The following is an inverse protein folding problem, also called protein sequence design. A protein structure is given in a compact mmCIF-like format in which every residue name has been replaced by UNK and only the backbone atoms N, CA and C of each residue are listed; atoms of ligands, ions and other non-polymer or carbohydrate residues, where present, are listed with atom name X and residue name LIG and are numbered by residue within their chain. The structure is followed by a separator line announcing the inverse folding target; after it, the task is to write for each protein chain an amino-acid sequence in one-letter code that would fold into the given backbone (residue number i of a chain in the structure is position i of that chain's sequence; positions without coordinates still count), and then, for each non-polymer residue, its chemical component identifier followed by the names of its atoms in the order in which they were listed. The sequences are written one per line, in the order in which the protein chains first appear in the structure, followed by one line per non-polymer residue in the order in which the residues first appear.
data_IF_977507378434
#
_entry.id   IF_977507378434
#
_cell.length_a   1.000
_cell.length_b   1.000
_cell.length_c   1.000
_cell.angle_alpha   90.00
_cell.angle_beta   90.00
_cell.angle_gamma   90.00
#
_symmetry.space_group_name_H-M   'P 1'
#
loop_
_entity.id
_entity.type
_entity.pdbx_description
1 polymer ?
#
# COMPACT_ATOMS: atom_id res chain seq x y z
N UNK A 1 25.74 17.78 19.56
CA UNK A 1 24.83 18.92 18.62
C UNK A 1 23.70 18.45 19.76
N UNK A 2 22.98 19.81 20.05
CA UNK A 2 21.73 20.31 20.60
C UNK A 2 20.69 20.32 19.56
N UNK A 3 20.04 19.19 20.04
CA UNK A 3 18.73 19.16 19.08
C UNK A 3 17.51 19.90 19.76
N UNK A 4 16.74 20.73 19.14
CA UNK A 4 15.33 21.30 19.47
C UNK A 4 14.63 20.20 19.51
N UNK A 5 13.94 20.65 21.14
CA UNK A 5 12.71 19.84 21.75
C UNK A 5 11.44 19.91 21.97
N UNK A 6 10.69 19.18 21.00
CA UNK A 6 9.14 19.64 20.91
C UNK A 6 8.22 19.20 21.89
N UNK A 7 7.57 20.19 22.74
CA UNK A 7 6.81 19.41 24.03
C UNK A 7 5.55 19.37 23.53
N UNK A 8 4.69 18.47 23.49
CA UNK A 8 3.38 18.10 23.27
C UNK A 8 2.49 18.69 24.23
N UNK A 9 1.14 18.96 23.85
CA UNK A 9 0.13 19.41 24.66
C UNK A 9 -0.60 18.12 25.66
N UNK A 10 -0.77 18.59 26.63
CA UNK A 10 -1.25 17.49 27.50
C UNK A 10 -2.65 16.54 27.19
N UNK A 11 -2.07 15.26 27.18
CA UNK A 11 -2.55 13.78 26.62
C UNK A 11 -2.37 13.85 25.02
N UNK A 12 -1.78 14.60 24.17
CA UNK A 12 -1.49 14.38 23.02
C UNK A 12 0.18 13.00 23.18
N UNK A 13 0.68 12.48 23.71
CA UNK A 13 1.32 11.95 23.92
C UNK A 13 0.78 10.38 23.87
N UNK A 14 -0.19 10.06 24.24
CA UNK A 14 -0.87 8.77 24.39
C UNK A 14 -1.07 7.78 22.87
N UNK A 15 -1.10 8.57 21.60
CA UNK A 15 -0.84 7.79 20.38
C UNK A 15 0.35 7.23 19.91
N UNK A 16 1.36 8.59 20.67
CA UNK A 16 2.90 8.29 20.37
C UNK A 16 3.35 6.88 21.33
N UNK A 17 2.81 6.95 22.58
CA UNK A 17 3.44 5.48 23.47
C UNK A 17 2.86 4.35 23.20
N UNK A 18 1.76 4.35 22.03
CA UNK A 18 1.03 3.25 21.69
C UNK A 18 1.99 2.83 20.57
N UNK A 19 2.73 3.43 19.62
CA UNK A 19 3.45 3.15 18.51
C UNK A 19 3.05 4.10 17.14
N UNK A 20 1.94 5.19 17.14
CA UNK A 20 1.82 5.78 16.70
C UNK A 20 3.40 7.05 16.42
N UNK A 21 3.69 7.19 14.73
CA UNK A 21 4.98 7.73 14.02
C UNK A 21 4.79 9.05 13.97
N UNK A 22 3.42 9.82 14.37
CA UNK A 22 3.22 11.12 14.59
C UNK A 22 3.19 12.39 14.88
N UNK A 23 3.80 13.10 15.21
CA UNK A 23 3.03 14.55 15.79
C UNK A 23 2.79 15.41 15.34
N UNK A 24 1.32 15.67 15.17
CA UNK A 24 0.42 17.08 14.39
C UNK A 24 1.16 18.55 15.02
N UNK A 25 1.16 19.14 13.88
CA UNK A 25 1.57 20.60 14.14
C UNK A 25 0.05 21.58 14.94
N UNK A 26 -1.01 20.58 15.48
CA UNK A 26 -1.72 21.36 16.65
C UNK A 26 -1.55 20.58 17.94
N UNK A 27 -1.16 19.76 17.78
CA UNK A 27 -0.62 18.64 19.20
C UNK A 27 0.76 19.44 19.98
N UNK A 28 1.12 20.10 18.99
CA UNK A 28 2.83 20.59 19.85
C UNK A 28 2.79 21.98 20.48
N UNK A 29 2.72 22.01 22.24
CA UNK A 29 2.80 23.28 22.58
C UNK A 29 3.78 24.35 22.25
N UNK A 30 4.61 23.68 22.15
CA UNK A 30 6.05 25.01 22.84
C UNK A 30 7.41 24.01 22.31
N UNK A 31 8.61 24.82 21.96
CA UNK A 31 9.87 24.03 21.89
C UNK A 31 10.88 24.79 22.73
N UNK A 32 11.74 23.67 22.79
CA UNK A 32 13.20 24.28 23.37
C UNK A 32 14.02 24.27 22.63
N UNK A 33 14.98 25.13 22.09
CA UNK A 33 15.79 25.17 21.32
C UNK A 33 17.00 25.84 21.57
N UNK A 34 18.29 25.71 20.71
CA UNK A 34 19.40 26.08 21.19
C UNK A 34 19.90 27.54 20.54
N UNK A 35 19.96 28.49 20.86
CA UNK A 35 20.31 29.70 19.97
C UNK A 35 21.42 30.66 20.55
N UNK A 36 21.96 30.22 19.69
CA UNK A 36 23.59 31.77 20.21
C UNK A 36 24.20 30.67 21.22
N UNK A 37 24.25 30.60 22.18
CA UNK A 37 25.22 30.32 23.53
C UNK A 37 23.67 29.67 24.53
N UNK A 38 22.62 29.95 24.27
CA UNK A 38 21.70 29.65 25.31
C UNK A 38 20.63 28.53 24.98
N UNK A 39 19.57 28.31 25.52
CA UNK A 39 18.21 27.11 25.47
C UNK A 39 17.49 28.31 25.52
N UNK A 40 16.52 28.49 24.58
CA UNK A 40 15.53 29.23 24.28
C UNK A 40 14.07 28.19 24.55
N UNK A 41 12.90 28.70 25.12
CA UNK A 41 11.83 28.42 25.37
C UNK A 41 10.58 29.37 24.25
N UNK A 42 10.07 28.70 23.57
CA UNK A 42 9.61 29.78 22.95
C UNK A 42 7.62 28.80 22.53
N UNK A 43 6.74 29.41 21.87
CA UNK A 43 5.30 29.16 21.19
C UNK A 43 5.68 28.02 20.23
N UNK A 44 5.55 27.03 19.82
CA UNK A 44 5.59 26.15 18.50
C UNK A 44 5.06 27.24 17.27
N UNK A 45 4.53 27.64 17.51
CA UNK A 45 3.64 28.54 15.83
C UNK A 45 4.44 29.45 16.03
N UNK A 46 5.31 30.49 17.30
CA UNK A 46 6.55 31.16 16.64
C UNK A 46 7.50 30.90 16.42
N UNK A 47 7.95 29.45 16.43
CA UNK A 47 9.32 28.51 15.99
C UNK A 47 8.97 28.56 14.33
N UNK A 48 7.59 28.10 14.01
CA UNK A 48 7.45 28.03 12.57
C UNK A 48 7.44 29.49 11.81
N UNK A 49 6.81 30.12 12.92
CA UNK A 49 6.68 31.82 12.23
C UNK A 49 8.23 32.66 11.84
N UNK A 50 8.90 32.24 12.46
CA UNK A 50 10.27 33.22 12.68
C UNK A 50 11.60 31.74 11.71
N UNK A 51 10.80 30.46 11.92
CA UNK A 51 12.37 29.41 11.16
C UNK A 51 12.96 29.33 12.23
N UNK A 52 13.20 29.12 13.19
CA UNK A 52 13.95 28.77 14.18
C UNK A 52 14.79 27.65 13.91
N UNK A 53 13.98 26.15 13.88
CA UNK A 53 14.15 25.11 13.50
C UNK A 53 13.87 24.82 11.70
N UNK A 54 14.36 24.79 11.38
CA UNK A 54 14.76 24.11 9.64
C UNK A 54 14.05 23.06 9.48
N UNK A 55 13.25 23.01 8.18
CA UNK A 55 13.25 21.75 7.68
C UNK A 55 13.69 20.70 7.32
N UNK A 56 13.80 19.67 8.03
CA UNK A 56 14.66 18.82 7.25
C UNK A 56 15.46 18.07 8.77
N UNK A 57 15.53 19.21 9.52
CA UNK A 57 16.11 19.28 11.34
C UNK A 57 16.09 17.78 12.00
N UNK A 58 16.37 17.00 12.62
CA UNK A 58 16.42 16.10 13.43
C UNK A 58 15.65 17.18 15.17
N UNK A 59 14.80 16.29 15.63
CA UNK A 59 14.00 17.22 16.75
C UNK A 59 13.63 15.85 17.63
N UNK A 60 13.49 16.29 18.74
CA UNK A 60 12.99 14.96 20.18
C UNK A 60 11.58 15.53 20.39
N UNK A 61 10.98 14.71 20.67
CA UNK A 61 9.56 14.67 21.18
C UNK A 61 9.60 14.31 22.99
N UNK A 62 8.78 15.17 23.20
CA UNK A 62 8.55 15.34 24.43
C UNK A 62 7.17 15.25 25.28
N UNK A 63 6.60 14.35 26.07
CA UNK A 63 4.99 15.16 26.70
C UNK A 63 5.39 16.35 27.16
N UNK A 64 4.31 16.59 27.59
CA UNK A 64 3.50 17.68 28.73
C UNK A 64 4.28 17.79 30.02
N UNK A 65 4.85 16.31 30.37
CA UNK A 65 5.18 16.68 31.53
C UNK A 65 6.90 15.77 31.25
N UNK A 66 7.38 16.21 30.15
CA UNK A 66 9.26 16.49 30.12
C UNK A 66 9.36 14.72 29.77
N UNK A 67 8.46 13.69 29.96
CA UNK A 67 8.81 12.73 29.05
C UNK A 67 9.34 12.32 27.88
N UNK A 68 10.76 11.92 28.03
CA UNK A 68 11.29 11.27 26.20
C UNK A 68 10.35 10.40 25.15
N UNK A 69 9.87 10.88 23.97
CA UNK A 69 8.75 9.89 23.21
C UNK A 69 10.06 9.48 21.92
N UNK A 70 10.60 9.98 21.85
CA UNK A 70 11.51 9.91 20.43
C UNK A 70 11.74 11.00 19.50
N UNK A 71 12.83 10.33 18.51
CA UNK A 71 13.46 11.39 17.45
C UNK A 71 12.39 11.65 16.14
N UNK A 72 12.69 12.40 15.61
CA UNK A 72 12.06 12.35 14.14
C UNK A 72 12.58 13.46 13.79
N UNK A 73 11.81 13.46 12.10
CA UNK A 73 11.85 15.21 11.37
C UNK A 73 11.34 16.29 11.38
N UNK A 74 11.42 17.65 11.54
CA UNK A 74 10.80 18.36 11.61
C UNK A 74 10.40 18.47 10.16
N UNK A 75 9.30 18.97 9.80
CA UNK A 75 8.65 19.73 8.32
C UNK A 75 7.18 20.56 8.88
N UNK A 76 7.63 22.05 8.53
CA UNK A 76 6.75 23.45 9.16
C UNK A 76 5.61 23.30 7.58
N UNK A 77 5.74 22.43 6.30
CA UNK A 77 4.88 22.63 5.44
C UNK A 77 3.97 21.51 5.53
N UNK A 78 4.13 20.87 6.47
CA UNK A 78 3.61 19.71 6.57
C UNK A 78 2.25 19.78 7.87
N UNK A 79 1.16 19.00 7.83
CA UNK A 79 0.48 19.17 9.25
C UNK A 79 0.58 18.00 10.17
N UNK A 80 1.98 16.89 9.80
CA UNK A 80 3.03 16.12 10.29
C UNK A 80 3.60 16.89 11.01
N UNK A 81 3.43 17.88 11.34
CA UNK A 81 5.07 18.49 11.54
C UNK A 81 6.63 17.61 12.08
N UNK A 82 5.96 16.25 13.01
CA UNK A 82 7.12 15.46 13.15
C UNK A 82 7.04 13.98 12.74
N UNK A 83 8.06 13.85 11.96
CA UNK A 83 7.78 12.01 11.70
C UNK A 83 8.47 11.56 12.82
N UNK A 84 8.28 10.62 13.97
CA UNK A 84 8.93 10.37 14.48
C UNK A 84 10.00 8.65 13.78
N UNK A 85 11.36 9.17 13.73
CA UNK A 85 11.98 7.44 12.95
C UNK A 85 12.79 6.69 13.77
N UNK A 86 13.05 6.88 15.34
CA UNK A 86 12.88 6.22 16.59
C UNK A 86 12.66 6.61 17.47
N UNK A 87 12.80 5.50 18.47
CA UNK A 87 12.54 5.65 20.39
C UNK A 87 14.05 6.30 20.90
N UNK A 88 15.05 6.20 19.91
CA UNK A 88 16.19 6.83 20.77
C UNK A 88 16.81 7.83 20.45
N UNK A 89 17.32 9.03 21.70
CA UNK A 89 17.99 9.90 21.28
C UNK A 89 18.53 10.31 19.95
N UNK A 90 18.31 11.99 19.27
CA UNK A 90 18.49 12.22 18.28
C UNK A 90 20.23 11.72 17.66
N UNK A 91 20.89 12.40 19.33
CA UNK A 91 22.29 11.99 18.48
C UNK A 91 22.98 10.49 18.56
N UNK A 92 22.26 9.44 18.68
CA UNK A 92 22.06 7.97 18.20
C UNK A 92 22.14 7.68 17.10
N UNK A 93 21.16 8.09 16.33
CA UNK A 93 21.22 8.36 14.84
C UNK A 93 21.78 9.24 13.98
N UNK A 94 22.35 10.52 14.45
CA UNK A 94 22.84 11.39 13.88
C UNK A 94 24.69 11.46 14.17
N UNK A 95 25.10 10.64 15.21
CA UNK A 95 26.67 9.86 14.81
C UNK A 95 26.56 9.03 13.75
N UNK A 96 25.82 8.21 13.48
CA UNK A 96 26.07 6.89 12.43
C UNK A 96 24.60 6.98 11.60
N UNK A 97 24.65 8.05 10.99
CA UNK A 97 23.35 8.11 10.12
C UNK A 97 23.16 6.61 8.65
N UNK A 98 24.26 6.42 7.86
CA UNK A 98 24.83 5.35 7.36
C UNK A 98 24.20 4.14 8.63
N UNK A 99 24.47 3.74 9.29
CA UNK A 99 24.62 2.44 9.91
C UNK A 99 23.45 2.33 10.49
N UNK A 100 22.36 3.47 11.02
CA UNK A 100 21.52 3.69 11.59
C UNK A 100 19.90 3.55 10.32
N UNK A 101 20.13 3.57 9.26
CA UNK A 101 19.58 3.78 8.28
C UNK A 101 19.95 1.95 7.36
N UNK A 102 21.57 1.59 7.27
CA UNK A 102 21.89 0.64 6.73
C UNK A 102 21.09 -0.83 7.87
N UNK A 103 20.68 -0.51 8.96
CA UNK A 103 20.03 -1.99 10.11
C UNK A 103 18.67 -1.66 9.78
N UNK A 104 18.13 -0.57 9.31
CA UNK A 104 16.57 -0.35 9.20
C UNK A 104 15.88 -1.24 8.17
N UNK A 105 16.70 -0.98 7.17
CA UNK A 105 16.60 -1.71 5.27
C UNK A 105 16.91 -3.35 5.81
N UNK A 106 18.17 -3.88 6.02
CA UNK A 106 18.55 -5.00 6.70
C UNK A 106 16.97 -5.78 7.14
N UNK A 107 16.59 -5.14 8.59
CA UNK A 107 15.18 -5.67 9.31
C UNK A 107 14.53 -5.84 8.50
N UNK A 108 14.06 -4.96 7.36
CA UNK A 108 12.81 -4.76 6.66
C UNK A 108 13.13 -5.55 5.50
N UNK A 109 14.27 -6.03 5.09
CA UNK A 109 14.36 -6.99 3.73
C UNK A 109 14.48 -8.33 4.64
N UNK A 110 14.98 -8.61 5.61
CA UNK A 110 15.27 -9.64 6.47
C UNK A 110 13.82 -10.72 7.30
N UNK A 111 12.81 -9.49 7.29
CA UNK A 111 11.46 -9.81 7.45
C UNK A 111 10.59 -10.60 6.48
N UNK A 112 10.79 -9.65 5.41
CA UNK A 112 10.44 -10.43 3.81
C UNK A 112 10.78 -11.46 3.49
N UNK A 113 12.02 -11.57 4.26
CA UNK A 113 12.91 -13.41 3.64
C UNK A 113 12.43 -14.16 4.44
N UNK A 114 11.52 -14.55 5.46
CA UNK A 114 10.77 -15.04 6.28
C UNK A 114 9.94 -16.17 5.13
N UNK A 115 9.19 -15.27 4.13
CA UNK A 115 8.25 -15.93 3.11
C UNK A 115 8.58 -15.44 1.86
N UNK A 116 9.79 -15.29 1.59
CA UNK A 116 9.99 -14.67 -0.19
C UNK A 116 11.23 -15.33 -0.40
N UNK A 117 11.38 -15.99 -1.32
CA UNK A 117 12.61 -16.25 -2.04
C UNK A 117 13.25 -15.12 -2.56
N UNK A 118 14.64 -15.52 -3.53
CA UNK A 118 15.59 -14.39 -4.66
C UNK A 118 15.10 -14.20 -5.26
N UNK A 119 14.05 -15.10 -5.63
CA UNK A 119 13.06 -15.05 -7.13
C UNK A 119 11.96 -14.37 -7.29
N UNK A 120 11.76 -14.13 -5.70
CA UNK A 120 10.20 -13.25 -5.83
C UNK A 120 9.86 -12.18 -5.16
N UNK A 121 9.10 -11.53 -6.46
CA UNK A 121 8.81 -9.94 -6.14
C UNK A 121 8.25 -9.43 -5.03
N UNK A 122 8.19 -8.89 -4.43
CA UNK A 122 7.86 -7.86 -2.96
C UNK A 122 8.19 -6.56 -2.73
N UNK A 123 7.35 -6.53 -1.61
CA UNK A 123 7.55 -4.87 -1.58
C UNK A 123 8.97 -5.35 -0.28
N UNK A 124 9.63 -4.14 -0.24
CA UNK A 124 10.89 -4.38 0.65
C UNK A 124 10.85 -3.32 2.19
N UNK A 125 10.29 -2.20 1.70
CA UNK A 125 9.76 -1.41 2.92
C UNK A 125 8.69 -0.71 2.74
N UNK A 126 7.56 -0.85 3.85
CA UNK A 126 6.64 -0.42 3.56
C UNK A 126 6.33 1.05 4.73
N UNK A 127 6.74 1.86 4.33
CA UNK A 127 6.25 3.16 5.14
C UNK A 127 6.55 3.50 6.59
N UNK A 128 5.71 4.13 7.21
CA UNK A 128 5.52 3.54 8.75
C UNK A 128 5.79 2.27 9.12
N UNK A 129 5.22 1.24 8.44
CA UNK A 129 4.69 -0.24 9.40
C UNK A 129 6.25 -0.81 9.38
N UNK A 130 7.39 -0.37 8.50
CA UNK A 130 8.82 -0.45 8.51
C UNK A 130 9.67 0.77 9.40
N UNK A 131 9.32 1.76 10.03
CA UNK A 131 9.59 2.39 10.84
C UNK A 131 10.47 3.22 9.89
N UNK A 132 10.10 3.76 8.63
CA UNK A 132 10.70 4.25 7.63
C UNK A 132 10.26 5.26 6.77
N UNK A 133 9.72 6.04 7.93
CA UNK A 133 8.53 7.14 7.54
C UNK A 133 8.53 7.57 5.81
N UNK A 134 7.72 7.11 5.37
CA UNK A 134 7.64 7.90 4.01
C UNK A 134 8.75 7.17 3.05
N UNK A 135 8.85 5.83 2.99
CA UNK A 135 9.38 5.36 2.60
C UNK A 135 8.97 4.05 1.36
N UNK A 136 8.76 3.64 0.46
CA UNK A 136 8.35 2.60 -0.37
C UNK A 136 9.48 1.73 -1.10
N UNK A 137 9.86 0.80 -1.12
CA UNK A 137 10.66 0.21 -1.36
C UNK A 137 9.81 -1.03 -2.16
N UNK A 138 9.62 -0.98 -3.38
CA UNK A 138 9.25 -2.50 -4.41
C UNK A 138 10.64 -3.05 -5.06
N UNK A 139 10.66 -4.32 -4.98
CA UNK A 139 11.70 -4.96 -5.65
C UNK A 139 11.03 -6.29 -6.46
N UNK A 140 11.78 -6.14 -8.08
CA UNK A 140 10.87 -7.06 -9.30
C UNK A 140 11.92 -7.64 -8.96
N UNK A 141 12.15 -8.58 -9.64
CA UNK A 141 12.92 -10.14 -9.68
C UNK A 141 12.52 -10.35 -11.43
N UNK A 142 13.34 -10.39 -12.20
CA UNK A 142 12.46 -10.08 -14.18
C UNK A 142 12.63 -11.86 -14.26
N UNK A 143 12.19 -12.02 -14.90
CA UNK A 143 12.72 -13.22 -15.76
C UNK A 143 14.05 -13.36 -16.71
N UNK A 144 14.88 -12.35 -17.00
CA UNK A 144 15.96 -12.39 -17.27
C UNK A 144 17.04 -11.92 -15.96
N UNK A 145 16.48 -12.39 -14.50
CA UNK A 145 17.07 -12.42 -13.61
C UNK A 145 17.97 -11.68 -13.20
N UNK A 146 17.03 -10.38 -12.86
CA UNK A 146 17.98 -8.92 -12.76
C UNK A 146 16.71 -8.57 -11.28
N UNK A 147 17.62 -7.70 -10.82
CA UNK A 147 16.55 -7.17 -9.46
C UNK A 147 16.58 -5.74 -10.02
N UNK A 148 14.84 -5.43 -10.24
CA UNK A 148 14.73 -3.87 -9.72
C UNK A 148 14.05 -3.72 -8.96
N UNK A 149 14.32 -2.34 -8.40
CA UNK A 149 13.96 -1.53 -7.56
C UNK A 149 12.66 -0.56 -7.81
N UNK A 150 11.77 0.06 -7.43
CA UNK A 150 11.09 0.95 -7.47
C UNK A 150 11.25 1.38 -6.02
N UNK A 151 11.46 3.10 -5.45
CA UNK A 151 11.23 3.53 -4.42
C UNK A 151 10.77 4.95 -4.98
N UNK A 152 9.69 4.96 -3.49
CA UNK A 152 8.75 6.09 -3.51
C UNK A 152 9.91 6.94 -2.14
N UNK A 153 10.32 8.24 -2.33
CA UNK A 153 10.23 9.26 -1.11
C UNK A 153 9.15 9.85 -1.15
N UNK A 154 8.31 9.83 -0.12
CA UNK A 154 6.94 10.33 0.22
C UNK A 154 7.04 11.29 0.77
N UNK A 155 7.91 11.52 2.01
CA UNK A 155 7.80 12.26 2.75
C UNK A 155 9.37 13.69 3.36
N UNK A 156 9.36 13.80 3.85
CA UNK A 156 10.56 14.89 3.69
C UNK A 156 11.33 14.04 4.98
N UNK A 157 10.72 13.33 5.65
CA UNK A 157 11.48 12.55 6.46
C UNK A 157 12.85 10.90 5.99
N UNK A 158 12.07 11.40 4.65
CA UNK A 158 12.66 9.92 3.82
C UNK A 158 13.30 10.67 2.61
N UNK A 159 13.31 11.85 2.33
CA UNK A 159 14.34 12.54 1.83
C UNK A 159 15.41 13.43 2.48
N UNK A 160 15.42 13.64 3.56
CA UNK A 160 16.45 13.23 4.74
C UNK A 160 17.85 12.54 4.65
N UNK A 161 16.82 11.18 4.36
CA UNK A 161 17.73 10.10 4.58
C UNK A 161 18.04 9.57 2.93
N UNK A 162 17.81 10.00 1.65
CA UNK A 162 17.85 9.74 0.85
C UNK A 162 19.17 9.09 0.28
N UNK A 163 20.50 9.42 0.31
CA UNK A 163 21.93 9.14 0.25
C UNK A 163 21.71 7.71 1.02
N UNK A 164 21.72 7.61 2.11
CA UNK A 164 22.08 6.87 3.34
C UNK A 164 20.99 5.53 2.63
N UNK A 165 19.93 5.83 2.23
CA UNK A 165 18.63 4.86 1.86
C UNK A 165 19.32 4.07 0.66
N UNK A 166 19.64 5.14 -0.26
CA UNK A 166 20.27 4.16 -1.49
C UNK A 166 20.99 3.46 -1.75
N UNK A 167 22.26 4.13 -0.45
CA UNK A 167 23.50 3.37 -0.16
C UNK A 167 23.11 2.00 0.63
N UNK A 168 22.34 1.77 1.22
CA UNK A 168 21.65 0.94 2.15
C UNK A 168 21.43 -0.14 0.76
N UNK A 169 20.01 0.16 0.06
CA UNK A 169 19.53 -0.61 -0.79
C UNK A 169 20.63 -1.34 -1.97
N UNK A 170 21.51 -0.30 -2.18
CA UNK A 170 22.48 -1.31 -3.40
C UNK A 170 23.44 -2.11 -2.53
N UNK A 171 23.90 -1.90 -1.01
CA UNK A 171 24.70 -2.85 -0.68
C UNK A 171 23.66 -4.25 -0.08
N UNK A 172 22.47 -4.08 0.48
CA UNK A 172 21.22 -5.38 0.78
C UNK A 172 21.14 -5.67 -0.52
N UNK A 173 20.27 -5.33 -1.28
CA UNK A 173 19.60 -5.99 -2.75
C UNK A 173 20.29 -6.18 -3.77
N UNK A 174 21.74 -5.17 -4.01
CA UNK A 174 22.36 -5.46 -5.39
C UNK A 174 21.89 -5.28 -6.59
N UNK A 175 20.58 -4.48 -6.72
CA UNK A 175 20.07 -4.06 -7.82
C UNK A 175 20.78 -4.31 -8.97
N UNK A 176 19.83 -4.38 -10.26
CA UNK A 176 20.34 -4.18 -11.55
C UNK A 176 20.04 -2.67 -11.91
N UNK A 177 18.94 -2.11 -11.30
CA UNK A 177 18.44 -0.74 -11.52
C UNK A 177 17.68 -0.16 -10.66
N UNK A 178 17.53 1.15 -9.97
CA UNK A 178 16.38 1.56 -9.48
C UNK A 178 15.97 2.91 -10.32
N UNK A 179 14.81 2.49 -9.81
CA UNK A 179 13.66 3.80 -10.56
C UNK A 179 13.39 4.44 -9.20
N UNK A 180 12.98 6.02 -9.21
CA UNK A 180 12.35 6.81 -8.57
C UNK A 180 10.61 6.80 -9.12
N UNK A 181 9.82 6.85 -8.18
CA UNK A 181 8.34 7.18 -8.46
C UNK A 181 8.24 8.03 -7.37
N UNK A 182 8.65 9.04 -6.96
CA UNK A 182 8.50 10.16 -6.27
C UNK A 182 7.70 11.12 -6.61
N UNK A 183 6.63 10.60 -7.43
CA UNK A 183 5.41 11.23 -7.87
C UNK A 183 3.59 11.41 -7.63
N UNK A 184 3.81 11.01 -6.40
CA UNK A 184 2.47 10.83 -5.26
C UNK A 184 2.50 12.55 -5.02
N UNK A 185 1.23 12.75 -5.17
CA UNK A 185 0.26 14.18 -4.41
C UNK A 185 0.57 14.23 -3.51
N UNK A 186 0.55 13.50 -2.31
CA UNK A 186 1.33 13.36 -0.67
C UNK A 186 2.45 14.60 -0.75
N UNK A 187 3.17 13.99 -1.71
CA UNK A 187 4.53 15.20 -1.41
C UNK A 187 4.38 16.57 -1.51
N UNK A 188 3.38 16.84 -2.68
CA UNK A 188 2.79 18.23 -2.58
C UNK A 188 3.06 18.38 -1.25
N UNK A 189 1.99 18.02 -0.03
CA UNK A 189 1.46 18.26 1.06
C UNK A 189 2.34 18.24 2.34
N UNK A 190 3.82 17.81 1.73
CA UNK A 190 5.18 17.67 2.39
C UNK A 190 6.18 18.94 1.90
N UNK A 191 5.51 19.74 1.26
CA UNK A 191 6.11 20.64 0.43
C UNK A 191 7.33 20.49 -0.59
N UNK A 192 7.40 19.50 -1.18
CA UNK A 192 8.21 18.45 -1.72
C UNK A 192 7.81 18.64 -3.10
N UNK A 193 8.86 18.89 -4.47
CA UNK A 193 8.16 18.59 -5.82
C UNK A 193 8.27 17.05 -6.18
N UNK A 194 7.52 16.88 -7.14
CA UNK A 194 7.58 15.41 -7.65
C UNK A 194 8.88 15.13 -8.26
N UNK A 195 9.05 13.85 -8.67
CA UNK A 195 10.58 13.58 -8.91
C UNK A 195 10.04 11.92 -9.44
N UNK A 196 10.44 11.84 -10.29
CA UNK A 196 10.49 10.53 -11.09
C UNK A 196 11.62 10.49 -12.47
N UNK A 197 12.22 9.03 -12.45
CA UNK A 197 13.11 8.95 -13.66
C UNK A 197 14.48 7.72 -12.74
N UNK A 198 15.08 7.30 -13.46
CA UNK A 198 16.19 6.52 -12.90
C UNK A 198 17.28 7.15 -12.33
N UNK A 199 18.02 6.39 -11.16
CA UNK A 199 18.69 6.61 -10.24
C UNK A 199 20.33 5.94 -10.53
N UNK A 200 20.92 6.33 -11.65
CA UNK A 200 22.32 5.95 -12.04
C UNK A 200 22.02 4.95 -13.13
N UNK A 201 22.03 3.70 -13.12
CA UNK A 201 22.01 2.93 -14.32
C UNK A 201 20.44 3.38 -15.03
N UNK A 202 20.49 3.16 -15.99
CA UNK A 202 18.84 2.94 -16.76
C UNK A 202 18.69 1.48 -16.89
N UNK A 203 17.24 1.15 -16.78
CA UNK A 203 16.98 -0.35 -16.61
C UNK A 203 16.07 -0.32 -17.77
N UNK A 204 15.62 -1.72 -18.05
CA UNK A 204 14.00 -1.52 -19.02
C UNK A 204 12.79 -0.85 -18.28
N UNK A 205 11.80 0.32 -19.04
CA UNK A 205 10.75 0.29 -17.85
C UNK A 205 9.61 -0.99 -18.11
N UNK A 206 9.62 -1.23 -18.51
CA UNK A 206 8.93 -2.67 -18.81
C UNK A 206 10.07 -4.16 -18.56
N UNK A 207 9.24 -4.61 -17.70
CA UNK A 207 9.67 -6.20 -17.26
C UNK A 207 8.75 -7.14 -16.97
N UNK A 208 9.38 -8.49 -17.30
CA UNK A 208 8.29 -9.55 -17.07
C UNK A 208 8.56 -10.28 -15.61
N UNK A 209 7.32 -10.23 -14.62
CA UNK A 209 7.44 -11.17 -13.68
C UNK A 209 6.75 -12.13 -13.57
N UNK A 210 7.28 -13.45 -12.37
CA UNK A 210 6.64 -14.79 -12.36
C UNK A 210 6.30 -14.12 -10.89
N UNK A 211 4.96 -14.66 -10.85
CA UNK A 211 4.11 -14.79 -9.54
C UNK A 211 2.89 -15.99 -9.58
N UNK A 212 3.28 -16.76 -8.72
CA UNK A 212 2.52 -17.76 -8.58
C UNK A 212 2.36 -18.78 -9.91
N UNK A 213 3.20 -18.53 -10.71
CA UNK A 213 3.70 -19.36 -11.86
C UNK A 213 3.26 -18.98 -12.91
N UNK A 214 2.73 -17.36 -12.63
CA UNK A 214 1.91 -16.36 -14.08
C UNK A 214 2.90 -15.61 -13.93
N UNK A 215 3.01 -15.42 -15.69
CA UNK A 215 3.95 -14.37 -16.25
C UNK A 215 3.26 -12.88 -16.09
N UNK A 216 3.69 -12.31 -15.12
CA UNK A 216 3.04 -10.69 -15.57
C UNK A 216 4.10 -9.47 -16.00
N UNK A 217 3.74 -8.69 -17.03
CA UNK A 217 4.24 -7.36 -17.42
C UNK A 217 3.99 -6.20 -16.69
N UNK A 218 5.25 -5.76 -16.44
CA UNK A 218 5.20 -4.77 -15.14
C UNK A 218 6.16 -3.63 -15.33
N UNK A 219 5.38 -2.16 -15.55
CA UNK A 219 5.82 -0.86 -16.28
C UNK A 219 6.43 0.06 -15.30
N UNK A 220 7.38 -0.48 -15.27
CA UNK A 220 7.62 0.23 -13.83
C UNK A 220 7.54 1.99 -13.70
N UNK A 221 7.57 2.34 -14.89
CA UNK A 221 7.34 4.05 -15.38
C UNK A 221 6.17 4.61 -15.11
N UNK A 222 5.26 3.83 -15.71
CA UNK A 222 4.19 4.17 -16.27
C UNK A 222 2.72 3.21 -15.57
N UNK A 223 3.30 2.01 -14.93
CA UNK A 223 2.42 1.39 -14.21
C UNK A 223 1.63 1.96 -13.05
N UNK A 224 0.37 1.50 -12.58
CA UNK A 224 -0.31 2.11 -11.60
C UNK A 224 0.32 1.60 -9.95
N UNK A 225 0.22 2.73 -9.11
CA UNK A 225 0.97 3.10 -7.82
C UNK A 225 2.62 3.11 -7.93
N UNK A 226 3.41 1.38 -7.88
CA UNK A 226 4.84 1.53 -8.24
C UNK A 226 5.47 0.38 -9.35
N UNK A 227 3.86 0.58 -10.33
CA UNK A 227 3.90 -0.72 -11.22
C UNK A 227 3.05 -1.98 -11.49
N UNK A 228 2.95 -2.38 -10.08
CA UNK A 228 2.17 -3.49 -9.70
C UNK A 228 1.45 -3.69 -8.58
N UNK A 229 0.48 -4.62 -8.30
CA UNK A 229 0.10 -4.72 -6.88
C UNK A 229 0.16 -6.19 -6.12
N UNK A 230 1.40 -5.69 -5.53
CA UNK A 230 1.99 -6.58 -4.74
C UNK A 230 1.62 -7.43 -3.15
N UNK A 231 0.26 -5.99 -2.51
CA UNK A 231 -0.24 -7.09 -2.04
C UNK A 231 -1.31 -7.70 -1.79
N UNK A 232 -1.94 -7.79 -3.33
CA UNK A 232 -2.86 -8.80 -3.53
C UNK A 232 -1.85 -10.36 -4.11
N UNK A 233 -1.24 -10.54 -3.57
CA UNK A 233 -0.14 -11.31 -4.49
C UNK A 233 -0.87 -12.87 -3.61
N UNK A 234 -1.12 -13.22 -2.33
CA UNK A 234 -1.48 -14.03 -1.59
C UNK A 234 -2.92 -14.10 -1.69
N UNK A 235 -3.85 -13.25 -1.85
CA UNK A 235 -4.65 -13.60 -2.54
C UNK A 235 -5.48 -14.05 -3.60
N UNK A 236 -4.37 -12.86 -4.71
CA UNK A 236 -4.27 -14.03 -6.08
C UNK A 236 -4.41 -15.89 -5.96
N UNK A 237 -3.11 -16.19 -4.98
CA UNK A 237 -2.63 -17.80 -4.88
C UNK A 237 -3.79 -18.13 -3.93
N UNK A 238 -4.51 -17.76 -3.40
CA UNK A 238 -5.40 -18.46 -2.54
C UNK A 238 -7.02 -18.88 -3.25
N UNK A 239 -7.55 -17.43 -4.09
CA UNK A 239 -8.56 -17.77 -4.81
C UNK A 239 -8.22 -19.20 -5.87
N UNK A 240 -6.72 -19.01 -6.23
CA UNK A 240 -6.77 -20.64 -7.27
C UNK A 240 -7.42 -21.77 -7.16
N UNK A 241 -7.24 -21.66 -5.43
CA UNK A 241 -7.83 -23.12 -5.52
C UNK A 241 -9.60 -23.89 -4.90
N UNK A 242 -10.09 -22.45 -5.92
CA UNK A 242 -11.35 -22.54 -5.97
C UNK A 242 -11.92 -22.50 -7.54
N UNK A 243 -10.98 -22.52 -8.17
CA UNK A 243 -11.15 -22.05 -9.68
C UNK A 243 -11.14 -23.31 -10.77
N UNK A 244 -10.45 -24.67 -10.29
CA UNK A 244 -10.43 -25.91 -11.38
C UNK A 244 -12.05 -26.07 -12.04
N UNK A 245 -12.15 -26.04 -13.12
CA UNK A 245 -12.73 -26.22 -13.65
C UNK A 245 -14.06 -25.47 -13.95
N UNK A 246 -13.75 -24.15 -13.08
CA UNK A 246 -15.65 -22.87 -12.88
C UNK A 246 -15.12 -22.06 -14.10
N UNK A 247 -16.29 -21.61 -13.93
CA UNK A 247 -16.60 -20.18 -14.79
C UNK A 247 -16.31 -18.83 -13.72
N UNK A 248 -15.08 -18.35 -14.05
CA UNK A 248 -14.72 -16.95 -13.80
C UNK A 248 -15.14 -15.94 -14.07
N UNK A 249 -15.60 -15.02 -12.88
CA UNK A 249 -15.31 -13.49 -14.12
C UNK A 249 -14.65 -13.03 -13.00
N UNK A 250 -13.47 -12.23 -13.06
CA UNK A 250 -12.79 -11.28 -12.70
C UNK A 250 -12.93 -9.89 -12.70
N UNK A 251 -13.52 -8.79 -11.92
CA UNK A 251 -13.96 -7.77 -11.91
C UNK A 251 -12.88 -7.01 -11.19
N UNK A 252 -12.88 -5.42 -12.44
CA UNK A 252 -11.73 -4.36 -12.35
C UNK A 252 -10.41 -5.29 -11.77
N UNK A 253 -10.49 -5.79 -12.91
CA UNK A 253 -9.34 -6.95 -13.25
C UNK A 253 -7.77 -6.46 -13.24
N UNK A 254 -7.53 -5.19 -13.61
CA UNK A 254 -6.68 -4.20 -14.12
C UNK A 254 -5.84 -4.90 -15.41
N UNK A 255 -4.59 -5.34 -14.58
CA UNK A 255 -3.93 -6.22 -15.19
C UNK A 255 -3.80 -7.71 -15.67
N UNK A 256 -5.00 -8.30 -15.12
CA UNK A 256 -6.00 -9.64 -15.20
C UNK A 256 -4.92 -10.62 -14.49
N UNK A 257 -4.06 -10.15 -13.30
CA UNK A 257 -3.72 -10.67 -12.53
C UNK A 257 -4.35 -12.19 -11.67
N UNK A 258 -6.09 -11.67 -11.35
CA UNK A 258 -6.44 -12.65 -10.25
C UNK A 258 -7.19 -13.36 -11.41
N UNK A 259 -7.33 -12.93 -12.57
CA UNK A 259 -7.99 -14.09 -13.17
C UNK A 259 -6.79 -14.93 -14.38
N UNK A 260 -5.62 -14.76 -14.57
CA UNK A 260 -4.43 -15.87 -14.65
C UNK A 260 -3.86 -16.34 -13.90
N UNK A 261 -4.19 -16.22 -12.42
CA UNK A 261 -4.25 -17.29 -11.56
C UNK A 261 -5.30 -18.07 -11.05
N UNK A 262 -6.72 -17.46 -11.88
CA UNK A 262 -7.61 -18.41 -12.18
C UNK A 262 -7.33 -19.73 -13.24
N UNK A 263 -6.21 -19.20 -14.23
CA UNK A 263 -6.37 -19.68 -15.22
C UNK A 263 -5.29 -20.71 -15.41
N UNK A 264 -4.11 -20.10 -14.23
CA UNK A 264 -3.22 -21.31 -14.24
C UNK A 264 -4.00 -22.52 -12.91
N UNK A 265 -4.85 -22.19 -12.27
CA UNK A 265 -5.57 -23.30 -11.47
C UNK A 265 -6.43 -24.04 -11.89
N UNK A 266 -6.41 -23.67 -13.73
CA UNK A 266 -7.36 -24.82 -14.37
C UNK A 266 -9.05 -24.58 -14.51
N UNK A 267 -8.83 -23.44 -14.28
CA UNK A 267 -10.18 -22.66 -14.35
C UNK A 267 -10.97 -22.68 -16.17
N UNK A 268 -12.22 -23.07 -16.19
CA UNK A 268 -12.86 -23.70 -17.72
C UNK A 268 -12.77 -22.57 -18.16
N UNK A 269 -13.13 -21.56 -17.97
CA UNK A 269 -13.48 -20.30 -19.02
C UNK A 269 -13.43 -18.46 -17.44
N UNK A 270 -12.82 -17.53 -17.85
CA UNK A 270 -12.50 -16.36 -17.24
C UNK A 270 -12.66 -15.56 -17.62
N UNK A 271 -13.25 -14.63 -17.44
CA UNK A 271 -13.78 -13.31 -17.92
C UNK A 271 -12.90 -12.42 -16.82
N UNK A 272 -12.13 -11.35 -17.77
CA UNK A 272 -11.47 -9.95 -17.03
C UNK A 272 -12.30 -8.65 -17.67
N UNK A 273 -12.78 -8.08 -17.10
CA UNK A 273 -13.57 -6.91 -17.25
C UNK A 273 -12.75 -5.84 -16.24
N UNK A 274 -12.57 -4.60 -16.87
CA UNK A 274 -12.20 -3.21 -16.41
C UNK A 274 -12.83 -2.29 -17.01
N UNK A 275 -12.78 -1.27 -16.65
CA UNK A 275 -13.16 0.25 -17.21
C UNK A 275 -12.01 0.95 -18.12
N UNK A 276 -10.97 0.92 -17.63
CA UNK A 276 -9.65 1.45 -18.35
C UNK A 276 -9.60 0.17 -19.55
N UNK A 277 -9.37 0.90 -20.56
CA UNK A 277 -8.99 0.48 -22.26
C UNK A 277 -7.79 0.18 -22.12
N UNK A 278 -6.84 1.07 -21.38
CA UNK A 278 -5.31 1.02 -21.04
C UNK A 278 -4.91 -0.35 -20.10
N UNK A 279 -6.02 -0.81 -18.90
CA UNK A 279 -5.71 -2.04 -18.51
C UNK A 279 -5.88 -3.33 -19.02
N UNK A 280 -7.16 -3.21 -19.56
CA UNK A 280 -7.84 -4.20 -20.55
C UNK A 280 -6.64 -4.36 -21.65
N UNK A 281 -6.05 -3.63 -22.12
CA UNK A 281 -4.48 -4.19 -23.40
C UNK A 281 -3.12 -4.54 -22.81
N UNK A 282 -3.24 -3.95 -21.24
CA UNK A 282 -1.97 -4.45 -20.43
C UNK A 282 -2.33 -6.50 -20.58
N UNK A 283 -3.65 -6.11 -19.92
CA UNK A 283 -4.52 -7.93 -19.47
C UNK A 283 -4.23 -8.72 -20.58
N UNK A 284 -4.91 -8.18 -21.72
CA UNK A 284 -4.40 -8.91 -22.98
C UNK A 284 -3.04 -9.37 -23.15
N UNK A 285 -2.30 -8.63 -23.22
CA UNK A 285 -1.02 -8.64 -23.45
C UNK A 285 -0.17 -9.60 -22.25
N UNK A 286 -0.84 -9.69 -20.94
CA UNK A 286 -0.50 -10.52 -20.28
C UNK A 286 -1.31 -12.04 -20.49
N UNK A 287 -2.43 -11.95 -20.82
CA UNK A 287 -2.84 -13.24 -21.61
C UNK A 287 -2.37 -13.70 -22.83
N UNK A 288 -1.94 -13.19 -23.93
CA UNK A 288 -0.94 -14.10 -24.41
C UNK A 288 0.09 -14.41 -24.12
N UNK A 289 1.62 -13.72 -23.12
CA UNK A 289 2.22 -13.92 -22.56
C UNK A 289 1.99 -15.61 -22.21
N UNK A 290 1.06 -15.64 -21.31
CA UNK A 290 0.74 -17.23 -20.61
C UNK A 290 0.28 -17.98 -21.84
N UNK A 291 -0.18 -17.87 -22.82
CA UNK A 291 -1.17 -18.59 -23.25
C UNK A 291 -2.55 -18.91 -23.38
N UNK A 292 -3.03 -18.01 -22.74
CA UNK A 292 -4.02 -18.29 -22.05
C UNK A 292 -5.34 -17.81 -23.14
N UNK A 293 -5.50 -17.57 -24.18
CA UNK A 293 -6.21 -16.84 -24.90
C UNK A 293 -7.49 -17.69 -25.67
N UNK A 294 -7.29 -18.70 -25.11
CA UNK A 294 -8.41 -19.62 -25.48
C UNK A 294 -9.55 -19.54 -24.09
N UNK A 295 -9.01 -19.66 -23.04
CA UNK A 295 -9.79 -19.89 -21.95
C UNK A 295 -10.06 -18.53 -21.66
N UNK A 296 -9.26 -17.08 -21.08
CA UNK A 296 -8.97 -15.96 -20.71
C UNK A 296 -9.94 -15.25 -21.89
N UNK A 297 -10.71 -14.61 -21.44
CA UNK A 297 -11.47 -13.17 -22.29
C UNK A 297 -11.78 -12.36 -21.62
N UNK A 298 -11.12 -10.63 -22.37
CA UNK A 298 -11.20 -9.41 -21.85
C UNK A 298 -12.52 -8.54 -21.97
N UNK A 299 -12.99 -7.95 -21.15
CA UNK A 299 -14.36 -6.59 -21.38
C UNK A 299 -13.67 -5.87 -21.08
N UNK A 300 -13.76 -4.62 -21.94
CA UNK A 300 -13.53 -3.22 -21.85
C UNK A 300 -14.77 -2.67 -21.06
N UNK A 301 -15.42 -2.43 -19.70
CA UNK A 301 -16.82 -2.16 -19.36
C UNK A 301 -16.75 -1.40 -17.87
N UNK A 302 -17.91 -0.49 -18.27
CA UNK A 302 -18.07 -0.22 -16.61
C UNK A 302 -18.79 -1.27 -15.47
N UNK A 303 -17.99 -1.54 -14.59
CA UNK A 303 -18.46 -3.08 -13.33
C UNK A 303 -20.40 -3.01 -13.14
N UNK A 304 -20.10 -2.13 -13.00
CA UNK A 304 -21.82 -1.40 -12.20
C UNK A 304 -22.91 -2.04 -13.27
N UNK A 305 -22.58 -1.83 -14.58
CA UNK A 305 -23.47 -1.81 -16.08
C UNK A 305 -23.59 -3.07 -15.90
N UNK A 306 -21.97 -4.06 -16.05
CA UNK A 306 -21.72 -4.87 -16.63
C UNK A 306 -22.34 -6.43 -15.69
N UNK A 307 -22.31 -6.24 -14.41
CA UNK A 307 -23.10 -6.72 -13.52
C UNK A 307 -24.81 -6.80 -13.73
N UNK A 308 -25.42 -5.74 -13.72
CA UNK A 308 -26.53 -5.35 -13.60
C UNK A 308 -26.74 -6.15 -15.27
N UNK A 309 -26.65 -6.04 -16.53
CA UNK A 309 -26.44 -6.72 -17.72
C UNK A 309 -26.36 -8.14 -17.54
N UNK A 310 -25.61 -8.89 -16.86
CA UNK A 310 -25.13 -9.87 -16.41
C UNK A 310 -26.55 -10.86 -15.53
N UNK A 311 -26.89 -9.85 -14.86
CA UNK A 311 -28.11 -10.67 -14.03
C UNK A 311 -29.37 -10.18 -15.24
N UNK A 312 -29.47 -9.18 -15.81
CA UNK A 312 -30.73 -9.36 -16.70
C UNK A 312 -30.58 -10.42 -17.68
N UNK A 313 -29.75 -10.84 -18.36
CA UNK A 313 -29.42 -12.04 -19.70
C UNK A 313 -29.48 -13.48 -18.70
N UNK A 314 -29.67 -13.24 -17.30
CA UNK A 314 -29.52 -14.34 -16.43
C UNK A 314 -27.98 -15.56 -16.46
N UNK A 315 -26.95 -14.93 -16.73
CA UNK A 315 -25.43 -14.88 -16.64
C UNK A 315 -25.21 -15.85 -15.60
N UNK A 316 -24.27 -16.79 -15.23
CA UNK A 316 -24.40 -17.27 -13.96
C UNK A 316 -22.73 -17.76 -14.03
N UNK A 317 -21.82 -17.46 -12.52
CA UNK A 317 -20.36 -17.79 -12.55
C UNK A 317 -20.36 -19.08 -11.59
N UNK A 318 -19.29 -19.61 -11.34
CA UNK A 318 -19.11 -20.49 -10.27
C UNK A 318 -18.35 -19.72 -9.22
N UNK A 319 -17.08 -18.92 -9.55
CA UNK A 319 -16.29 -17.84 -9.05
C UNK A 319 -16.58 -16.38 -9.61
N UNK A 320 -16.76 -15.27 -8.59
CA UNK A 320 -16.43 -14.20 -8.61
C UNK A 320 -15.75 -12.94 -7.92
N UNK A 321 -14.72 -12.55 -8.79
CA UNK A 321 -13.93 -11.67 -8.25
C UNK A 321 -14.30 -10.07 -8.18
N UNK A 322 -14.33 -9.40 -6.75
CA UNK A 322 -14.68 -7.81 -6.90
C UNK A 322 -13.20 -7.26 -6.44
N UNK A 323 -12.27 -6.65 -7.07
CA UNK A 323 -11.57 -6.09 -6.44
C UNK A 323 -11.15 -4.51 -6.85
N UNK A 324 -12.15 -3.81 -6.47
CA UNK A 324 -12.70 -2.21 -6.83
C UNK A 324 -11.05 -1.33 -6.34
N UNK A 325 -11.17 -0.49 -6.78
CA UNK A 325 -10.84 0.81 -6.62
C UNK A 325 -10.63 1.20 -5.54
N UNK A 326 -10.68 2.12 -4.32
CA UNK A 326 -10.94 2.87 -3.07
C UNK A 326 -12.06 3.66 -3.24
N UNK A 327 -13.17 3.24 -2.94
CA UNK A 327 -14.57 4.19 -3.46
C UNK A 327 -14.27 5.73 -2.13
N UNK A 328 -13.27 5.32 -1.05
CA UNK A 328 -13.35 6.67 -0.44
C UNK A 328 -12.02 6.84 -0.22
N UNK A 329 -11.95 8.18 -0.21
CA UNK A 329 -10.25 8.82 0.33
C UNK A 329 -10.49 9.71 1.36
N UNK A 330 -11.68 9.44 2.17
CA UNK A 330 -11.95 10.31 3.37
C UNK A 330 -13.13 10.23 3.97
N UNK A 331 -13.29 10.12 5.65
CA UNK A 331 -14.12 9.92 5.79
C UNK A 331 -15.61 10.24 5.90
N UNK A 332 -15.45 11.58 5.20
CA UNK A 332 -17.46 11.98 4.91
C UNK A 332 -17.90 11.49 3.75
N UNK A 333 -16.86 10.88 2.98
CA UNK A 333 -17.53 9.71 1.93
C UNK A 333 -17.67 8.46 2.18
N UNK A 334 -17.27 8.18 3.42
CA UNK A 334 -17.44 6.44 3.65
C UNK A 334 -19.03 5.93 3.20
N UNK A 335 -20.22 6.74 3.63
CA UNK A 335 -21.75 6.53 3.45
C UNK A 335 -21.98 6.12 1.97
N UNK A 336 -20.87 7.07 1.08
CA UNK A 336 -21.28 6.49 -0.55
C UNK A 336 -20.76 5.45 -0.53
N UNK A 337 -19.08 5.45 -0.18
CA UNK A 337 -18.74 4.31 -0.50
C UNK A 337 -19.87 3.00 -0.14
N UNK A 338 -19.86 2.67 1.23
CA UNK A 338 -20.62 1.59 1.65
C UNK A 338 -21.88 1.20 0.38
N UNK A 339 -22.26 2.23 -0.29
CA UNK A 339 -23.60 2.08 -1.16
C UNK A 339 -22.98 1.40 -2.19
N UNK A 340 -21.80 1.79 -3.20
CA UNK A 340 -21.05 1.37 -4.14
C UNK A 340 -20.57 -0.55 -4.28
N UNK A 341 -20.04 -0.29 -2.50
CA UNK A 341 -19.50 -1.49 -2.40
C UNK A 341 -20.67 -2.54 -2.39
N UNK A 342 -21.83 -1.93 -1.26
CA UNK A 342 -23.11 -2.50 -1.38
C UNK A 342 -23.57 -3.34 -2.70
N UNK A 343 -23.57 -2.78 -3.50
CA UNK A 343 -24.50 -2.78 -5.37
C UNK A 343 -23.55 -3.75 -5.50
N UNK A 344 -22.22 -4.16 -6.08
CA UNK A 344 -21.29 -4.64 -6.66
C UNK A 344 -21.41 -6.34 -5.76
N UNK A 345 -21.50 -5.94 -4.19
CA UNK A 345 -21.38 -7.61 -4.38
C UNK A 345 -22.88 -8.18 -4.22
N UNK A 346 -23.96 -7.04 -4.16
CA UNK A 346 -25.65 -7.94 -3.98
C UNK A 346 -25.66 -8.83 -5.45
N UNK A 347 -25.02 -7.56 -6.69
CA UNK A 347 -25.06 -8.04 -8.22
C UNK A 347 -24.65 -9.60 -8.17
N UNK A 348 -23.27 -9.39 -7.88
CA UNK A 348 -22.06 -10.47 -7.88
C UNK A 348 -22.90 -11.94 -7.36
N UNK A 349 -23.62 -11.52 -5.90
CA UNK A 349 -24.61 -13.11 -5.34
C UNK A 349 -25.56 -13.29 -5.96
N UNK A 350 -26.20 -12.33 -6.82
CA UNK A 350 -27.04 -12.49 -7.46
C UNK A 350 -26.92 -13.28 -9.13
N UNK A 351 -25.75 -13.19 -9.59
CA UNK A 351 -25.11 -13.77 -10.79
C UNK A 351 -24.13 -15.17 -10.28
N UNK A 352 -24.23 -15.40 -8.55
CA UNK A 352 -23.30 -16.53 -8.66
C UNK A 352 -24.13 -17.69 -8.50
N UNK A 353 -23.73 -18.52 -9.07
CA UNK A 353 -24.54 -20.35 -9.05
C UNK A 353 -24.40 -20.54 -7.83
N UNK A 354 -25.68 -21.12 -7.04
CA UNK A 354 -25.93 -22.03 -5.44
C UNK A 354 -24.06 -22.85 -5.25
N UNK A 355 -23.88 -22.49 -4.64
CA UNK A 355 -22.69 -23.04 -3.89
C UNK A 355 -21.40 -22.27 -4.12
N UNK A 356 -21.65 -21.90 -5.07
CA UNK A 356 -20.32 -20.77 -5.61
C UNK A 356 -19.79 -19.65 -5.08
N UNK A 357 -18.49 -19.46 -5.33
CA UNK A 357 -17.48 -18.62 -5.05
C UNK A 357 -17.69 -16.83 -4.84
N UNK A 358 -17.93 -15.95 -4.02
CA UNK A 358 -17.18 -14.84 -4.13
C UNK A 358 -16.20 -14.50 -3.28
N UNK A 359 -15.33 -13.65 -4.16
CA UNK A 359 -14.22 -12.71 -3.54
C UNK A 359 -14.28 -11.59 -3.47
N UNK A 360 -14.02 -10.59 -2.19
CA UNK A 360 -14.45 -9.43 -2.53
C UNK A 360 -13.36 -8.55 -1.26
N UNK A 361 -12.82 -7.30 -1.84
CA UNK A 361 -11.27 -6.52 -1.78
C UNK A 361 -12.29 -5.29 -1.28
N UNK A 362 -11.95 -4.72 -0.60
CA UNK A 362 -11.69 -3.07 -0.34
C UNK A 362 -10.12 -2.85 0.05
N UNK A 363 -10.07 -1.91 -0.85
CA UNK A 363 -8.60 -1.08 -0.37
C UNK A 363 -8.62 0.49 0.74
N UNK A 364 -9.59 0.32 0.85
CA UNK A 364 -9.99 1.94 1.34
C UNK A 364 -10.26 1.69 3.30
N UNK A 365 -8.81 2.34 3.51
CA UNK A 365 -8.82 2.77 5.25
C UNK A 365 -9.54 3.46 5.85
N UNK A 366 -10.66 4.20 4.94
CA UNK A 366 -11.36 4.80 6.17
C UNK A 366 -12.50 4.04 6.09
N UNK A 367 -12.73 2.60 5.55
CA UNK A 367 -13.67 1.17 5.34
C UNK A 367 -13.45 0.36 6.05
N UNK A 368 -13.12 0.31 7.36
CA UNK A 368 -12.22 -0.54 8.42
C UNK A 368 -13.59 -1.69 8.34
N UNK A 369 -12.27 -2.99 8.74
CA UNK A 369 -13.31 -4.60 8.55
C UNK A 369 -15.29 -4.65 9.50
N UNK A 370 -15.13 -3.74 10.06
CA UNK A 370 -16.97 -3.93 10.49
C UNK A 370 -17.65 -3.50 9.34
N UNK A 371 -17.04 -2.27 9.13
CA UNK A 371 -18.26 -1.98 8.24
C UNK A 371 -18.42 -2.85 6.51
N UNK A 372 -17.20 -2.99 6.82
CA UNK A 372 -16.81 -4.19 5.55
C UNK A 372 -17.59 -5.05 5.51
N UNK A 373 -17.96 -5.70 6.55
CA UNK A 373 -18.24 -7.29 6.96
C UNK A 373 -20.05 -6.90 7.21
N UNK A 374 -20.36 -5.91 7.68
CA UNK A 374 -21.58 -5.26 8.10
C UNK A 374 -22.66 -4.69 6.22
N UNK A 375 -21.54 -4.44 5.48
CA UNK A 375 -21.98 -4.46 4.33
C UNK A 375 -22.09 -5.35 3.64
N UNK A 376 -21.35 -6.70 3.83
CA UNK A 376 -21.47 -8.24 2.81
C UNK A 376 -22.56 -8.56 3.89
N UNK A 377 -23.14 -8.38 5.03
CA UNK A 377 -24.21 -9.06 5.86
C UNK A 377 -25.44 -8.17 4.95
N UNK A 378 -25.73 -6.88 4.89
CA UNK A 378 -26.64 -6.00 4.04
C UNK A 378 -26.89 -6.25 2.90
N UNK A 379 -25.86 -6.84 1.83
CA UNK A 379 -25.94 -7.43 0.59
C UNK A 379 -26.10 -8.39 0.72
N UNK A 380 -25.52 -9.77 1.36
CA UNK A 380 -26.41 -10.85 1.72
C UNK A 380 -28.05 -10.78 1.78
N UNK A 381 -28.89 -10.11 2.71
CA UNK A 381 -29.91 -9.80 3.01
C UNK A 381 -30.76 -9.05 1.45
N UNK A 382 -30.26 -8.34 0.89
CA UNK A 382 -30.86 -7.90 -0.37
C UNK A 382 -31.31 -8.49 -1.70
N UNK A 383 -29.23 -9.60 -1.53
CA UNK A 383 -29.70 -10.70 -2.71
C UNK A 383 -30.59 -11.81 -2.29
N UNK A 384 -31.26 -11.74 -1.07
CA UNK A 384 -31.75 -13.02 -1.00
C UNK A 384 -31.29 -14.49 -1.09
N UNK A 385 -29.79 -14.18 -0.18
CA UNK A 385 -28.99 -15.23 -0.40
C UNK A 385 -28.33 -15.31 0.96
N UNK A 386 -27.77 -16.55 1.14
CA UNK A 386 -26.85 -16.89 2.57
C UNK A 386 -25.37 -16.99 2.25
N UNK A 387 -24.68 -16.01 2.78
CA UNK A 387 -23.15 -15.80 2.61
C UNK A 387 -22.25 -16.52 3.95
N UNK A 388 -21.21 -17.83 3.59
CA UNK A 388 -20.31 -18.16 4.25
C UNK A 388 -18.92 -17.57 4.38
N UNK A 389 -18.49 -16.64 5.18
CA UNK A 389 -17.53 -16.26 5.13
C UNK A 389 -16.10 -17.40 5.36
N UNK A 390 -15.56 -18.23 4.34
CA UNK A 390 -14.66 -19.11 4.68
C UNK A 390 -13.08 -18.57 4.91
N UNK A 391 -12.64 -17.42 4.44
CA UNK A 391 -11.56 -17.40 4.74
C UNK A 391 -11.68 -15.26 5.47
N UNK A 392 -10.96 -14.80 5.83
CA UNK A 392 -10.70 -13.26 5.81
C UNK A 392 -9.07 -12.97 5.73
N UNK A 393 -9.04 -12.08 4.65
CA UNK A 393 -7.64 -12.05 4.31
C UNK A 393 -7.37 -10.47 4.42
N UNK A 394 -6.16 -10.40 4.27
CA UNK A 394 -5.59 -8.60 4.60
C UNK A 394 -4.59 -8.74 3.11
N UNK A 395 -3.80 -7.74 3.47
CA UNK A 395 -2.56 -7.68 1.94
C UNK A 395 -1.73 -8.91 2.80
N UNK A 396 -0.74 -9.00 1.45
CA UNK A 396 0.90 -9.89 1.57
C UNK A 396 1.65 -9.30 2.97
N UNK A 397 2.18 -10.92 2.90
CA UNK A 397 3.45 -10.84 4.04
C UNK A 397 4.63 -9.31 3.99
N UNK A 398 4.44 -9.00 2.45
CA UNK A 398 5.68 -7.98 2.43
C UNK A 398 4.59 -6.40 2.99
N UNK A 399 3.46 -6.57 3.43
CA UNK A 399 2.88 -5.17 3.87
C UNK A 399 2.30 -5.11 5.38
N UNK A 400 3.33 -5.72 6.59
CA UNK A 400 3.46 -5.49 7.60
C UNK A 400 2.11 -4.42 8.64
N UNK A 401 1.33 -4.99 9.48
CA UNK A 401 0.83 -4.22 9.88
C UNK A 401 1.09 -3.55 11.15
N UNK A 402 1.65 -2.72 11.41
CA UNK A 402 2.37 -1.48 12.65
C UNK A 402 0.98 -1.07 13.46
N UNK A 403 1.02 -1.90 14.92
CA UNK A 403 -0.09 -2.07 15.57
C UNK A 403 -0.57 -0.35 16.53
N UNK A 404 0.75 0.55 15.93
CA UNK A 404 0.42 1.87 16.64
C UNK A 404 0.46 2.28 15.12
N UNK A 405 0.44 1.97 14.26
CA UNK A 405 0.13 2.59 12.87
C UNK A 405 -1.33 1.88 11.85
N UNK A 406 -2.49 2.24 12.48
CA UNK A 406 -3.45 1.59 11.89
C UNK A 406 -3.65 1.92 10.28
N UNK A 407 -3.24 2.88 9.82
CA UNK A 407 -3.13 3.28 8.72
C UNK A 407 -2.66 2.14 7.22
N UNK A 408 -1.81 0.90 8.55
CA UNK A 408 -1.04 0.02 7.67
C UNK A 408 -2.42 -0.92 7.06
N UNK A 409 -3.17 -1.54 8.09
CA UNK A 409 -3.73 -2.36 7.74
C UNK A 409 -5.29 -1.91 6.82
N UNK A 410 -5.16 -1.92 5.48
CA UNK A 410 -5.84 -1.03 4.36
C UNK A 410 -6.52 -2.19 3.68
N UNK A 411 -6.11 -3.03 3.96
CA UNK A 411 -6.47 -3.97 2.53
C UNK A 411 -7.78 -5.10 3.66
N UNK A 412 -8.92 -5.40 3.38
CA UNK A 412 -9.67 -6.57 3.30
C UNK A 412 -9.61 -7.52 2.11
N UNK A 413 -9.84 -8.67 2.04
CA UNK A 413 -10.37 -9.16 1.60
C UNK A 413 -11.14 -10.47 2.02
N UNK A 414 -12.03 -10.91 1.56
CA UNK A 414 -13.20 -12.09 2.27
C UNK A 414 -13.42 -13.13 1.08
N UNK A 415 -13.24 -14.09 1.21
CA UNK A 415 -13.32 -15.49 0.53
C UNK A 415 -14.66 -16.03 1.14
N UNK A 416 -15.91 -15.80 0.10
CA UNK A 416 -17.03 -16.20 0.85
C UNK A 416 -17.62 -17.20 -0.17
N UNK A 417 -18.73 -18.23 0.43
CA UNK A 417 -19.14 -18.93 -0.14
C UNK A 417 -20.92 -18.64 -0.09
N UNK A 418 -21.42 -18.61 -1.42
CA UNK A 418 -23.05 -18.39 -1.48
C UNK A 418 -24.04 -19.23 -1.90
N UNK A 419 -24.67 -19.71 -1.09
CA UNK A 419 -25.73 -20.40 -1.32
C UNK A 419 -27.24 -19.82 -1.66
#
# INVERSE_FOLDING_TARGET
MDFARFFLKKGEEREIRQGFLWAFDNEIERVKFFDEKEWKDAPFAEIVSEGKVKDGECVEIFSSAGGFLGSGIFNSKSKIAVRIVSDSHANKIFEDKAGFIFKKICDAYNLRRIHFSDEDSFRVCFDEADLLPGLTVERYFSEDKKIYLVVQFLALAAEVFRNEILSALEKVLKPFAIYERSDADVREKEGLEKKSGWLGRRGKEEIVILENGVRISVDLARGQKTGYFLDQKLNRAEIARYCHGKNVLDTFCHTGAFGLNAFKAGAKSVICADISSEAVEIAKKNIELNGAEKIVKTVCADVFELLRQYESDGKKFDVIILDPPAFTKSARAVKKAYGGYKEINLRAMRILNPGGILVTCSCSYFFDPNAFYSMLANAATDSHRRVQVLQKHGASFDHPVLLGYPRSEYLCCAICKVF
#
